data_IF_604524210469
#
_entry.id   IF_604524210469
#
_cell.length_a   1.000
_cell.length_b   1.000
_cell.length_c   1.000
_cell.angle_alpha   90.00
_cell.angle_beta   90.00
_cell.angle_gamma   90.00
#
_symmetry.space_group_name_H-M   'P 1'
#
loop_
_entity.id
_entity.type
_entity.pdbx_description
1 polymer ?
#
# COMPACT_ATOMS: atom_id res chain seq x y z
N UNK A 1 8.05 21.76 -14.26
CA UNK A 1 7.42 21.15 -12.86
C UNK A 1 7.61 19.61 -12.85
N UNK A 2 8.88 19.65 -11.31
CA UNK A 2 9.75 18.40 -11.05
C UNK A 2 8.13 17.12 -11.09
N UNK A 3 9.05 15.98 -11.36
CA UNK A 3 8.09 14.72 -11.07
C UNK A 3 8.30 14.68 -9.43
N UNK A 4 7.06 14.47 -8.85
CA UNK A 4 6.58 14.31 -7.45
C UNK A 4 5.67 12.94 -7.51
N UNK A 5 6.29 12.29 -6.76
CA UNK A 5 5.80 11.09 -6.58
C UNK A 5 5.32 11.18 -5.19
N UNK A 6 3.91 10.76 -4.69
CA UNK A 6 3.52 10.76 -3.06
C UNK A 6 2.65 9.24 -2.91
N UNK A 7 2.82 8.46 -1.80
CA UNK A 7 2.13 7.07 -1.89
C UNK A 7 2.16 6.85 -0.17
N UNK A 8 1.53 5.72 0.24
CA UNK A 8 1.94 5.94 1.64
C UNK A 8 0.98 4.61 2.64
N UNK A 9 0.82 3.96 3.08
CA UNK A 9 0.04 3.19 4.23
C UNK A 9 -0.52 4.10 5.67
N UNK A 10 -1.75 2.99 5.53
CA UNK A 10 -2.44 3.41 7.05
C UNK A 10 -1.63 2.33 7.92
N UNK A 11 -0.99 3.17 9.08
CA UNK A 11 -0.55 2.10 10.33
C UNK A 11 -1.90 1.13 10.73
N UNK A 12 -2.26 0.56 10.35
CA UNK A 12 -3.38 -0.43 11.26
C UNK A 12 -3.12 -1.55 11.46
N UNK A 13 -1.62 -2.00 11.64
CA UNK A 13 -1.16 -3.32 11.96
C UNK A 13 0.74 -3.27 10.92
N UNK A 14 1.09 -4.24 10.89
CA UNK A 14 2.30 -4.55 10.54
C UNK A 14 2.04 -4.84 9.16
N UNK A 15 3.37 -4.61 8.04
CA UNK A 15 2.96 -4.97 6.48
C UNK A 15 2.88 -6.53 6.29
N UNK A 16 2.25 -6.68 5.19
CA UNK A 16 2.02 -8.18 4.76
C UNK A 16 2.68 -8.24 3.24
N UNK A 17 3.12 -9.21 2.91
CA UNK A 17 3.22 -9.62 1.41
C UNK A 17 2.91 -9.05 0.07
N UNK A 18 1.54 -9.12 0.68
CA UNK A 18 0.23 -8.67 -0.66
C UNK A 18 1.13 -6.85 -0.67
N UNK A 19 1.41 -6.35 0.38
CA UNK A 19 1.43 -4.73 0.38
C UNK A 19 3.34 -4.58 -0.10
N UNK A 20 3.85 -5.71 -0.01
CA UNK A 20 5.11 -5.98 -0.72
C UNK A 20 5.38 -5.87 -2.56
N UNK A 21 4.41 -6.86 -2.95
CA UNK A 21 4.13 -7.21 -3.90
C UNK A 21 3.20 -6.01 -4.76
N UNK A 22 2.30 -5.52 -4.06
CA UNK A 22 1.41 -4.25 -4.34
C UNK A 22 1.46 -2.93 -4.77
N UNK A 23 2.49 -2.72 -3.72
CA UNK A 23 2.62 -1.53 -4.07
C UNK A 23 4.56 -1.65 -3.32
N UNK A 24 5.08 -2.06 -2.16
CA UNK A 24 6.82 -1.59 -1.88
C UNK A 24 7.26 -1.69 -2.79
N UNK A 25 7.68 -2.88 -3.32
CA UNK A 25 8.73 -3.67 -4.23
C UNK A 25 8.99 -2.38 -5.55
N UNK A 26 7.68 -2.07 -6.15
CA UNK A 26 7.31 -1.09 -6.99
C UNK A 26 7.78 0.40 -6.39
N UNK A 27 7.58 1.06 -5.56
CA UNK A 27 8.53 2.27 -4.78
C UNK A 27 9.79 1.94 -4.30
N UNK A 28 10.30 0.86 -4.25
CA UNK A 28 11.48 0.56 -4.59
C UNK A 28 12.35 0.73 -5.60
N UNK A 29 11.90 0.48 -6.56
CA UNK A 29 12.14 -0.02 -8.14
C UNK A 29 11.85 1.50 -8.73
N UNK A 30 11.22 2.46 -8.43
CA UNK A 30 10.76 3.59 -8.60
C UNK A 30 11.65 4.96 -8.41
N UNK A 31 12.14 4.70 -6.75
CA UNK A 31 13.29 5.10 -6.35
C UNK A 31 14.61 5.05 -6.71
N UNK A 32 15.00 3.76 -7.35
CA UNK A 32 16.12 3.68 -7.69
C UNK A 32 16.66 3.82 -8.92
N UNK A 33 15.06 4.16 -9.82
CA UNK A 33 15.43 4.86 -11.29
C UNK A 33 16.02 5.93 -11.15
N UNK A 34 15.75 6.45 -10.60
CA UNK A 34 15.42 8.25 -10.40
C UNK A 34 15.36 9.00 -11.43
N UNK A 35 14.04 8.68 -11.70
CA UNK A 35 13.29 9.37 -12.62
C UNK A 35 12.41 10.61 -12.12
N UNK A 36 12.62 10.84 -10.72
CA UNK A 36 11.62 11.57 -9.98
C UNK A 36 12.49 12.69 -9.30
N UNK A 37 12.10 13.88 -8.96
CA UNK A 37 12.63 14.97 -8.78
C UNK A 37 12.60 14.32 -6.82
N UNK A 38 11.47 13.96 -6.35
CA UNK A 38 11.36 13.72 -5.12
C UNK A 38 10.23 12.61 -4.73
N UNK A 39 10.44 12.02 -3.87
CA UNK A 39 9.12 11.02 -3.42
C UNK A 39 8.79 11.34 -2.01
N UNK A 40 7.40 10.89 -1.57
CA UNK A 40 7.28 11.47 -0.30
C UNK A 40 6.39 9.76 0.05
N UNK A 41 6.46 9.60 1.33
CA UNK A 41 6.37 7.72 1.49
C UNK A 41 5.53 8.05 2.99
N UNK A 42 3.82 8.46 3.03
CA UNK A 42 3.44 8.98 4.01
C UNK A 42 2.66 7.63 5.13
N UNK A 43 3.37 7.80 6.38
CA UNK A 43 2.26 6.50 7.01
C UNK A 43 1.37 7.95 7.59
N UNK A 44 -0.13 7.44 7.51
CA UNK A 44 -0.95 7.89 7.04
C UNK A 44 -1.42 7.64 8.50
N UNK A 45 -1.28 8.09 9.66
CA UNK A 45 -1.80 8.10 10.86
C UNK A 45 -3.06 8.81 10.82
N UNK A 46 -2.96 9.95 11.11
CA UNK A 46 -4.66 10.33 10.79
C UNK A 46 -5.74 10.40 10.24
N UNK A 47 -5.45 9.73 9.18
CA UNK A 47 -6.55 8.56 8.37
C UNK A 47 -6.27 7.57 8.95
N UNK A 48 -5.87 6.63 9.59
CA UNK A 48 -6.00 5.50 10.13
C UNK A 48 -6.94 6.16 11.18
N UNK A 49 -6.59 6.94 12.24
CA UNK A 49 -7.82 6.93 13.30
C UNK A 49 -9.33 7.22 12.35
N UNK A 50 -9.83 7.26 11.34
CA UNK A 50 -11.32 7.68 10.79
C UNK A 50 -11.85 6.41 10.95
N UNK A 51 -11.25 5.41 11.26
CA UNK A 51 -11.79 4.18 11.57
C UNK A 51 -11.26 3.26 13.44
N UNK A 52 -10.45 3.97 13.50
CA UNK A 52 -9.55 3.25 14.72
C UNK A 52 -9.98 4.53 15.43
N UNK A 53 -10.63 5.09 15.65
CA UNK A 53 -10.27 6.49 16.88
C UNK A 53 -10.91 5.53 18.32
N UNK A 54 -11.16 4.85 18.91
CA UNK A 54 -11.08 4.37 19.90
C UNK A 54 -10.50 3.36 20.53
N UNK A 55 -9.01 3.08 19.23
CA UNK A 55 -8.38 2.16 20.19
C UNK A 55 -7.07 3.10 18.94
N UNK A 56 -6.26 4.53 19.46
CA UNK A 56 -5.73 5.52 18.94
C UNK A 56 -4.15 4.63 19.09
N UNK A 57 -4.19 3.90 20.59
CA UNK A 57 -2.45 3.21 20.63
C UNK A 57 -2.42 2.14 19.49
N UNK A 58 -3.09 1.28 19.26
CA UNK A 58 -3.06 0.80 17.83
C UNK A 58 -2.15 1.62 16.70
N UNK A 59 -2.84 2.87 16.60
CA UNK A 59 -2.22 3.27 15.22
C UNK A 59 -0.77 3.76 15.66
N UNK A 60 -0.54 4.17 17.37
CA UNK A 60 0.49 4.95 17.42
C UNK A 60 1.96 3.38 17.52
N UNK A 61 1.20 2.59 17.89
CA UNK A 61 2.23 1.35 17.53
C UNK A 61 2.47 0.78 16.54
N UNK A 62 1.81 0.61 15.85
CA UNK A 62 2.26 0.32 14.22
C UNK A 62 3.19 1.59 13.38
N UNK A 63 3.09 3.26 13.57
CA UNK A 63 3.73 3.62 12.68
C UNK A 63 5.21 3.29 12.73
N UNK A 64 5.62 3.01 14.02
CA UNK A 64 7.32 2.27 14.03
C UNK A 64 7.07 0.76 12.95
N UNK A 65 6.78 0.03 13.40
CA UNK A 65 6.28 -0.97 12.40
C UNK A 65 6.38 -0.72 11.32
N UNK A 66 5.47 -0.28 10.54
CA UNK A 66 5.40 0.36 9.04
C UNK A 66 7.09 0.99 8.76
N UNK A 67 7.47 2.12 9.25
CA UNK A 67 8.66 2.67 9.22
C UNK A 67 9.54 1.31 9.06
N UNK A 68 9.90 0.27 9.96
CA UNK A 68 10.36 -0.58 9.83
C UNK A 68 10.31 -1.35 8.93
N UNK A 69 9.49 -2.07 8.12
CA UNK A 69 8.79 -2.64 6.86
C UNK A 69 8.98 -2.03 5.74
N UNK A 70 9.72 -0.89 5.46
CA UNK A 70 9.63 0.57 4.66
C UNK A 70 11.11 -0.05 4.63
N UNK A 71 11.78 0.36 5.66
CA UNK A 71 13.29 0.23 5.43
C UNK A 71 13.43 -0.87 5.43
N UNK A 72 13.49 -2.31 5.75
CA UNK A 72 13.49 -3.51 5.27
C UNK A 72 13.35 -4.08 4.16
N UNK A 73 12.52 -3.97 3.22
CA UNK A 73 11.76 -3.46 1.91
C UNK A 73 12.64 -2.78 1.08
N UNK A 74 13.90 -1.76 1.59
CA UNK A 74 15.12 -1.38 1.13
C UNK A 74 14.20 0.28 0.13
N UNK A 75 13.03 0.90 1.57
CA UNK A 75 13.44 2.36 0.72
C UNK A 75 14.26 2.94 1.50
N UNK A 76 15.23 3.76 0.84
CA UNK A 76 16.46 4.28 1.19
C UNK A 76 15.91 6.27 1.63
N UNK A 77 16.18 6.23 3.02
CA UNK A 77 15.73 7.91 3.22
C UNK A 77 16.68 8.71 2.91
N UNK A 78 18.00 8.68 2.48
CA UNK A 78 18.24 9.76 1.73
C UNK A 78 18.02 9.89 0.14
N UNK A 79 17.36 9.14 -0.33
CA UNK A 79 16.22 9.28 -1.45
C UNK A 79 14.74 9.46 -1.28
N UNK A 80 14.16 8.95 -0.72
CA UNK A 80 12.88 9.31 -0.29
C UNK A 80 12.78 9.71 1.02
N UNK A 81 11.88 10.67 1.53
CA UNK A 81 11.48 11.06 2.18
C UNK A 81 9.76 10.69 3.24
N UNK A 82 10.56 10.33 4.22
CA UNK A 82 9.41 8.77 5.09
C UNK A 82 8.79 10.06 6.20
N UNK A 83 7.64 10.24 6.59
CA UNK A 83 7.12 11.09 6.65
C UNK A 83 5.36 10.62 7.87
N UNK A 84 5.40 11.49 8.57
CA UNK A 84 3.91 10.93 9.36
C UNK A 84 2.92 11.95 9.33
N UNK A 85 1.87 11.69 8.86
CA UNK A 85 0.91 12.79 8.03
C UNK A 85 0.57 13.91 9.39
N UNK A 86 0.26 13.34 10.47
CA UNK A 86 -0.19 13.91 11.41
C UNK A 86 0.55 15.25 12.09
N UNK A 87 1.96 14.90 11.42
CA UNK A 87 3.07 16.04 12.00
C UNK A 87 2.79 17.05 10.85
N UNK A 88 1.80 17.17 10.47
CA UNK A 88 1.55 18.32 9.07
C UNK A 88 0.67 18.80 9.38
N UNK A 89 -0.12 19.51 10.05
CA UNK A 89 -1.20 20.15 10.49
C UNK A 89 -1.70 21.06 9.14
N UNK A 90 -0.85 21.55 7.93
CA UNK A 90 -1.33 22.11 7.12
C UNK A 90 -2.29 20.86 6.09
N UNK A 91 -2.11 19.68 6.32
CA UNK A 91 -2.82 18.99 5.47
C UNK A 91 -4.80 19.03 6.16
N UNK A 92 -4.60 18.99 7.58
CA UNK A 92 -5.99 19.09 7.90
C UNK A 92 -6.42 21.04 7.71
N UNK A 93 -5.48 22.15 7.24
CA UNK A 93 -6.42 23.27 6.96
C UNK A 93 -6.66 22.77 5.51
N UNK A 94 -5.78 22.66 4.48
CA UNK A 94 -6.17 22.16 3.33
C UNK A 94 -7.28 21.69 2.82
N UNK A 95 -7.72 19.99 3.64
CA UNK A 95 -8.65 19.55 3.63
C UNK A 95 -10.08 20.63 3.95
N UNK A 96 -10.10 21.16 5.10
CA UNK A 96 -11.02 22.09 5.42
C UNK A 96 -11.68 22.98 4.67
N UNK A 97 -10.24 23.55 3.33
CA UNK A 97 -10.88 24.38 2.53
C UNK A 97 -11.68 23.98 0.98
N UNK A 98 -10.64 22.80 1.09
CA UNK A 98 -11.19 21.89 -0.35
C UNK A 98 -12.88 21.60 0.13
N UNK A 99 -13.18 21.11 1.12
CA UNK A 99 -14.52 20.39 1.98
C UNK A 99 -15.56 21.75 1.44
N UNK A 100 -14.77 23.04 1.06
CA UNK A 100 -16.30 23.90 0.38
C UNK A 100 -16.50 23.68 -1.03
N UNK A 101 -15.53 23.25 -1.78
CA UNK A 101 -15.06 22.70 -3.16
C UNK A 101 -16.13 21.30 -3.35
N UNK A 102 -16.63 20.28 -2.52
CA UNK A 102 -17.06 19.18 -2.65
C UNK A 102 -18.44 19.13 -2.02
N UNK A 103 -19.51 18.39 -2.53
CA UNK A 103 -20.81 18.54 -1.84
C UNK A 103 -20.69 17.19 -1.62
N UNK A 104 -21.60 17.00 -0.55
CA UNK A 104 -22.07 15.46 0.12
C UNK A 104 -22.31 14.14 -0.27
N UNK A 105 -23.61 14.74 -1.87
CA UNK A 105 -23.89 13.85 -2.72
C UNK A 105 -22.69 12.97 -3.50
N UNK A 106 -21.94 14.40 -3.79
CA UNK A 106 -20.48 13.62 -4.68
C UNK A 106 -19.42 12.96 -3.95
N UNK A 107 -19.63 13.06 -2.61
CA UNK A 107 -18.67 11.93 -1.64
C UNK A 107 -19.48 10.92 -1.63
N UNK A 108 -20.59 10.96 -1.61
CA UNK A 108 -21.52 9.55 -1.36
C UNK A 108 -21.68 9.14 -2.55
N UNK A 109 -21.57 9.04 -4.04
CA UNK A 109 -21.47 8.78 -4.82
C UNK A 109 -20.00 7.99 -5.45
N UNK A 110 -19.19 8.48 -4.50
CA UNK A 110 -17.41 7.51 -4.82
C UNK A 110 -17.56 6.12 -4.64
N UNK A 111 -17.52 5.56 -5.52
CA UNK A 111 -17.86 3.42 -5.51
C UNK A 111 -16.92 3.24 -4.43
N UNK A 112 -15.61 3.68 -4.30
CA UNK A 112 -15.05 3.34 -2.91
C UNK A 112 -15.30 3.38 -1.90
N UNK A 113 -16.06 4.76 -1.40
CA UNK A 113 -16.78 5.16 -0.21
C UNK A 113 -17.72 4.26 0.45
N UNK A 114 -18.79 3.76 -1.04
CA UNK A 114 -19.72 2.90 -1.06
C UNK A 114 -19.43 1.70 -0.78
N UNK A 115 -18.33 0.88 -0.79
CA UNK A 115 -17.97 0.02 -0.87
C UNK A 115 -17.29 -0.19 0.19
N UNK A 116 -16.17 0.79 0.90
CA UNK A 116 -16.16 0.64 2.44
C UNK A 116 -17.44 1.10 3.67
N UNK A 117 -18.45 1.81 3.30
CA UNK A 117 -19.56 1.84 4.26
C UNK A 117 -20.26 0.20 4.27
N UNK A 118 -20.55 0.00 3.17
CA UNK A 118 -21.15 -1.61 3.09
C UNK A 118 -20.22 -2.80 4.41
N UNK A 119 -19.11 -2.50 3.49
CA UNK A 119 -17.86 -3.53 4.58
C UNK A 119 -18.00 -3.11 6.12
N UNK A 120 -17.94 -2.29 6.67
CA UNK A 120 -17.78 -1.66 7.50
C UNK A 120 -19.69 -1.44 8.66
N UNK A 121 -20.29 -1.56 7.84
CA UNK A 121 -21.74 -1.86 8.63
C UNK A 121 -21.78 0.09 9.01
N UNK A 122 -21.63 1.23 8.21
CA UNK A 122 -21.30 2.47 8.30
C UNK A 122 -22.76 2.77 8.27
N UNK A 123 -23.92 2.17 7.61
CA UNK A 123 -25.02 2.19 6.95
C UNK A 123 -26.32 3.34 7.40
N UNK A 124 -25.82 3.64 8.73
CA UNK A 124 -27.27 4.48 9.61
C UNK A 124 -26.04 5.68 10.46
N UNK A 125 -25.14 5.40 10.84
CA UNK A 125 -24.21 6.44 11.65
C UNK A 125 -22.45 6.10 10.62
N UNK A 126 -22.34 6.68 9.59
CA UNK A 126 -20.97 6.86 9.32
C UNK A 126 -20.76 7.70 10.09
N UNK A 127 -19.22 7.91 10.69
CA UNK A 127 -18.59 8.89 11.33
C UNK A 127 -18.21 10.01 9.95
N UNK A 128 -17.83 10.62 10.58
CA UNK A 128 -17.67 12.92 9.68
C UNK A 128 -16.51 12.57 9.13
N UNK A 129 -15.21 12.49 10.14
CA UNK A 129 -13.90 11.90 9.97
C UNK A 129 -13.91 10.79 8.66
N UNK A 130 -14.71 9.42 8.55
CA UNK A 130 -14.97 8.75 7.57
C UNK A 130 -15.28 9.19 6.36
N UNK A 131 -16.13 9.48 6.38
CA UNK A 131 -16.98 10.21 5.61
C UNK A 131 -16.27 11.05 4.58
N UNK A 132 -15.99 12.27 5.21
CA UNK A 132 -14.62 12.86 4.39
C UNK A 132 -13.11 12.52 4.43
N UNK A 133 -12.77 11.59 4.11
CA UNK A 133 -11.31 11.15 4.21
C UNK A 133 -10.86 11.20 2.38
N UNK A 134 -11.85 10.97 1.65
CA UNK A 134 -11.34 11.47 0.18
C UNK A 134 -10.89 12.59 -0.12
N UNK A 135 -11.43 13.70 0.52
CA UNK A 135 -11.47 15.40 0.67
C UNK A 135 -9.62 15.22 1.64
N UNK A 136 -9.32 14.79 2.41
CA UNK A 136 -8.43 14.64 3.26
C UNK A 136 -7.12 13.92 2.52
N UNK A 137 -7.48 12.78 1.65
CA UNK A 137 -6.34 12.32 0.81
C UNK A 137 -6.30 13.00 -0.43
N UNK A 138 -7.34 14.28 -1.04
CA UNK A 138 -6.86 15.03 -1.95
C UNK A 138 -5.86 16.20 -1.67
N UNK A 139 -5.98 16.78 -0.04
CA UNK A 139 -5.26 17.18 0.80
C UNK A 139 -3.81 16.99 1.19
N UNK A 140 -3.70 15.75 1.20
CA UNK A 140 -2.23 14.99 1.48
C UNK A 140 -1.95 14.89 -0.12
N UNK A 141 -2.07 14.58 -0.96
CA UNK A 141 -1.67 14.75 -2.51
C UNK A 141 -1.05 16.03 -2.74
N UNK A 142 -2.08 16.84 -2.67
CA UNK A 142 -1.71 18.14 -3.50
C UNK A 142 -0.72 19.10 -2.52
N UNK A 143 -0.90 18.16 -1.25
CA UNK A 143 0.47 19.60 -0.31
C UNK A 143 1.71 19.43 -1.24
N UNK A 144 1.82 18.36 -1.29
CA UNK A 144 3.52 18.29 -1.71
C UNK A 144 3.35 18.41 -3.95
N UNK A 145 2.48 19.04 -4.15
CA UNK A 145 2.37 19.02 -5.57
C UNK A 145 2.70 17.99 -6.74
N UNK A 146 2.84 16.49 -5.76
CA UNK A 146 2.25 15.64 -6.27
C UNK A 146 2.28 15.19 -7.79
N UNK A 147 2.73 15.10 -8.67
CA UNK A 147 2.40 14.33 -10.03
C UNK A 147 1.91 13.26 -10.40
N UNK A 148 1.99 12.81 -9.60
CA UNK A 148 2.11 11.26 -9.80
C UNK A 148 1.38 10.15 -8.50
N UNK A 149 0.85 9.76 -8.45
CA UNK A 149 0.47 8.76 -7.02
C UNK A 149 0.53 6.91 -7.77
N UNK A 150 1.28 5.74 -7.02
CA UNK A 150 1.65 4.86 -7.45
C UNK A 150 0.27 4.46 -6.59
N UNK A 151 -0.71 3.81 -7.11
CA UNK A 151 -2.08 2.96 -6.08
C UNK A 151 -2.82 1.91 -6.96
N UNK A 152 -3.12 0.82 -6.45
CA UNK A 152 -3.82 -0.26 -7.86
C UNK A 152 -5.37 0.81 -7.71
N UNK A 153 -6.15 0.03 -8.88
CA UNK A 153 -7.21 0.32 -9.24
C UNK A 153 -8.35 1.16 -8.28
N UNK A 154 -8.38 0.34 -7.81
CA UNK A 154 -9.41 0.78 -6.70
C UNK A 154 -9.60 2.39 -5.70
N UNK A 155 -7.99 3.04 -6.34
CA UNK A 155 -7.51 4.17 -5.91
C UNK A 155 -7.89 4.84 -6.82
N UNK A 156 -8.44 4.62 -8.39
CA UNK A 156 -9.34 5.89 -9.33
C UNK A 156 -10.04 6.50 -8.94
N UNK A 157 -10.72 5.99 -8.40
CA UNK A 157 -12.04 7.14 -7.79
C UNK A 157 -12.01 7.93 -6.72
N UNK A 158 -10.69 7.46 -6.21
CA UNK A 158 -10.28 8.86 -5.32
C UNK A 158 -8.84 10.14 -5.85
N UNK A 159 -8.65 9.30 -6.96
CA UNK A 159 -7.50 10.04 -7.72
C UNK A 159 -8.79 11.26 -8.58
N UNK A 160 -9.47 10.35 -9.00
CA UNK A 160 -10.72 11.46 -9.73
C UNK A 160 -11.14 12.69 -9.37
N UNK A 161 -11.73 12.37 -8.18
CA UNK A 161 -12.02 13.07 -7.18
C UNK A 161 -10.97 14.22 -6.41
N UNK A 162 -9.87 14.34 -6.47
CA UNK A 162 -8.81 14.46 -5.86
C UNK A 162 -8.71 15.52 -7.28
N UNK A 163 -8.49 15.20 -8.70
CA UNK A 163 -8.30 15.80 -9.98
C UNK A 163 -9.73 16.51 -10.01
N UNK A 164 -10.81 16.93 -9.94
CA UNK A 164 -11.91 17.42 -9.65
C UNK A 164 -12.01 18.45 -8.77
N UNK A 165 -11.42 18.19 -7.34
CA UNK A 165 -11.02 19.16 -6.38
C UNK A 165 -10.21 20.12 -6.96
N UNK A 166 -8.75 19.72 -7.76
CA UNK A 166 -8.05 20.35 -8.34
C UNK A 166 -8.40 21.78 -9.34
N UNK A 167 -9.19 20.61 -10.07
CA UNK A 167 -9.70 21.01 -11.08
C UNK A 167 -11.11 23.06 -10.70
N UNK A 168 -11.53 21.88 -10.06
CA UNK A 168 -12.53 23.60 -9.48
C UNK A 168 -12.10 24.17 -8.68
N UNK A 169 -10.37 24.45 -7.35
CA UNK A 169 -9.91 25.53 -7.01
C UNK A 169 -8.96 26.23 -8.22
N UNK A 170 -8.44 25.65 -9.58
CA UNK A 170 -7.69 26.27 -10.61
C UNK A 170 -9.05 27.18 -10.99
N UNK A 171 -10.26 26.50 -11.48
CA UNK A 171 -11.20 27.62 -12.01
C UNK A 171 -11.45 28.27 -11.23
N UNK A 172 -11.75 28.40 -9.72
CA UNK A 172 -11.87 29.47 -9.10
C UNK A 172 -10.99 30.54 -8.73
N UNK A 173 -9.85 30.11 -8.35
CA UNK A 173 -8.57 31.05 -7.72
C UNK A 173 -7.86 31.13 -8.55
N UNK A 174 -7.84 30.78 -9.44
CA UNK A 174 -6.62 30.57 -10.53
C UNK A 174 -5.53 30.01 -10.63
N UNK A 175 -4.96 29.33 -11.52
CA UNK A 175 -3.90 28.34 -11.70
C UNK A 175 -2.74 28.20 -10.09
N UNK A 176 -3.02 27.01 -9.40
CA UNK A 176 -2.60 26.96 -8.21
C UNK A 176 -2.15 25.35 -7.39
N UNK A 177 -2.95 24.67 -7.94
CA UNK A 177 -2.64 23.64 -7.70
C UNK A 177 -2.05 22.49 -8.74
N UNK A 178 -1.40 21.21 -8.58
CA UNK A 178 -1.37 20.59 -9.57
C UNK A 178 -1.85 19.20 -9.75
N UNK A 179 -2.03 18.93 -10.32
CA UNK A 179 -3.24 18.02 -10.83
C UNK A 179 -2.14 16.30 -11.26
N UNK A 180 -2.73 15.19 -10.12
CA UNK A 180 -2.04 14.23 -10.04
C UNK A 180 -2.66 13.12 -11.09
N UNK A 181 -1.29 12.06 -11.35
CA UNK A 181 -2.09 11.12 -12.66
C UNK A 181 -1.71 9.71 -11.62
N UNK A 182 -2.87 8.75 -11.56
CA UNK A 182 -2.27 7.30 -11.19
C UNK A 182 -1.15 6.86 -12.46
N UNK A 183 -0.69 6.39 -11.37
CA UNK A 183 0.43 4.97 -12.09
C UNK A 183 -0.13 3.63 -10.91
N UNK A 184 -0.55 2.50 -12.23
CA UNK A 184 -1.05 1.44 -12.08
C UNK A 184 0.04 0.24 -11.98
N UNK A 185 0.59 -0.56 -10.81
CA UNK A 185 1.76 -1.58 -11.13
C UNK A 185 1.42 -2.30 -12.35
N UNK A 186 2.62 -2.46 -12.71
CA UNK A 186 2.88 -3.16 -14.60
C UNK A 186 2.54 -4.39 -14.21
N UNK A 187 2.74 -4.98 -13.86
CA UNK A 187 2.38 -6.62 -13.49
C UNK A 187 0.68 -6.93 -12.47
N UNK A 188 0.12 -7.39 -13.70
CA UNK A 188 -1.14 -7.41 -13.18
C UNK A 188 -1.45 -8.52 -11.79
N UNK A 189 -0.54 -9.87 -11.86
CA UNK A 189 -0.76 -10.73 -11.21
C UNK A 189 -0.19 -10.56 -9.72
N UNK A 190 0.44 -8.64 -9.15
CA UNK A 190 0.50 -8.30 -8.47
C UNK A 190 -0.42 -7.43 -7.48
N UNK A 191 -1.67 -7.16 -8.65
CA UNK A 191 -2.41 -6.54 -7.87
C UNK A 191 -2.93 -6.82 -6.74
N UNK A 192 -3.49 -8.39 -6.78
CA UNK A 192 -4.07 -8.35 -5.58
C UNK A 192 -4.00 -9.99 -5.18
N UNK A 193 -3.11 -10.26 -3.91
CA UNK A 193 -2.80 -11.51 -3.82
C UNK A 193 -4.12 -12.05 -2.86
N UNK A 194 -4.68 -12.64 -2.98
CA UNK A 194 -5.60 -13.65 -2.26
C UNK A 194 -5.02 -14.05 -0.77
N UNK A 195 -5.91 -14.43 0.18
CA UNK A 195 -5.46 -14.74 1.13
C UNK A 195 -5.14 -16.39 1.60
N UNK A 196 -4.27 -16.47 2.37
CA UNK A 196 -4.12 -18.25 2.86
C UNK A 196 -5.52 -19.27 2.51
N UNK A 197 -6.60 -18.76 2.82
CA UNK A 197 -7.60 -19.19 2.99
C UNK A 197 -8.40 -19.56 1.48
N UNK A 198 -8.00 -18.46 0.38
CA UNK A 198 -8.25 -18.82 -0.84
C UNK A 198 -9.79 -17.68 -1.37
N UNK A 199 -10.31 -18.00 -0.03
CA UNK A 199 -11.81 -17.08 -0.47
C UNK A 199 -12.04 -15.31 -0.42
N UNK A 200 -10.98 -14.44 0.06
CA UNK A 200 -11.37 -13.32 0.24
C UNK A 200 -9.49 -12.54 -0.15
N UNK A 201 -9.47 -11.41 -0.04
CA UNK A 201 -8.31 -10.68 -0.23
C UNK A 201 -7.47 -10.55 0.63
N UNK A 202 -6.27 -10.47 0.72
CA UNK A 202 -5.13 -10.74 2.22
C UNK A 202 -5.86 -9.57 3.12
N UNK A 203 -5.89 -9.71 4.48
CA UNK A 203 -6.41 -8.81 5.67
C UNK A 203 -5.65 -9.01 6.52
N UNK A 204 -5.09 -7.98 6.98
CA UNK A 204 -4.63 -8.44 9.16
C UNK A 204 -5.70 -8.80 9.97
N UNK A 205 -7.30 -8.06 9.60
CA UNK A 205 -8.18 -8.18 10.20
C UNK A 205 -9.03 -9.80 10.22
N UNK A 206 -8.55 -10.63 9.06
CA UNK A 206 -8.97 -12.21 8.83
C UNK A 206 -7.96 -12.90 9.52
N UNK A 207 -6.35 -12.28 9.95
CA UNK A 207 -5.40 -13.33 9.85
C UNK A 207 -4.71 -14.07 9.03
N UNK A 208 -5.33 -13.85 7.85
CA UNK A 208 -5.19 -15.07 6.29
C UNK A 208 -3.75 -14.24 6.10
N UNK A 209 -2.74 -13.79 6.42
CA UNK A 209 -1.64 -12.82 5.82
C UNK A 209 -0.28 -13.44 6.18
N UNK A 210 0.71 -13.36 5.30
CA UNK A 210 2.05 -13.31 5.91
C UNK A 210 2.69 -12.19 5.93
N UNK A 211 3.34 -11.94 6.88
CA UNK A 211 3.64 -10.45 7.54
C UNK A 211 5.23 -10.66 7.06
N UNK A 212 5.89 -9.32 6.65
CA UNK A 212 6.69 -9.19 6.36
C UNK A 212 8.31 -9.56 6.94
N UNK A 213 7.69 -10.03 8.47
CA UNK A 213 8.50 -9.62 9.36
C UNK A 213 8.39 -10.87 10.06
N UNK A 214 7.59 -12.12 9.42
CA UNK A 214 7.11 -13.76 9.75
C UNK A 214 8.90 -14.24 9.99
N UNK A 215 8.75 -14.92 11.26
CA UNK A 215 10.08 -15.70 11.45
C UNK A 215 9.42 -16.80 10.25
N UNK A 216 11.11 -17.44 9.86
CA UNK A 216 10.92 -18.53 8.72
C UNK A 216 9.82 -19.76 9.13
N UNK A 217 9.63 -20.25 9.94
CA UNK A 217 8.48 -21.37 10.29
C UNK A 217 7.07 -21.20 10.75
N UNK A 218 6.89 -19.73 11.26
CA UNK A 218 5.81 -19.08 10.97
C UNK A 218 5.50 -18.97 9.30
N UNK A 219 5.89 -18.72 8.68
CA UNK A 219 5.83 -18.26 6.91
C UNK A 219 5.62 -19.81 6.81
N UNK A 220 6.82 -20.98 6.89
CA UNK A 220 6.52 -22.17 6.29
C UNK A 220 4.74 -22.64 6.95
N UNK A 221 4.44 -22.56 8.29
CA UNK A 221 3.49 -22.81 8.63
C UNK A 221 2.21 -22.24 8.10
N UNK A 222 2.33 -20.67 7.67
CA UNK A 222 1.35 -20.03 7.24
C UNK A 222 1.04 -21.14 5.72
N UNK A 223 2.36 -20.96 5.12
CA UNK A 223 2.03 -22.00 3.33
C UNK A 223 1.70 -22.97 3.16
N UNK A 224 2.07 -23.73 4.22
CA UNK A 224 1.40 -25.47 4.31
C UNK A 224 0.10 -25.06 4.66
N UNK A 225 -0.38 -24.38 5.37
CA UNK A 225 -1.81 -24.64 5.72
C UNK A 225 -3.07 -23.85 4.63
N UNK A 226 -1.96 -23.52 4.04
CA UNK A 226 -2.89 -22.39 2.68
C UNK A 226 -3.91 -23.68 1.91
N UNK A 227 -5.35 -22.93 1.33
CA UNK A 227 -6.06 -23.35 0.70
C UNK A 227 -5.68 -24.58 -0.37
N UNK A 228 -6.30 -25.08 -0.62
CA UNK A 228 -6.07 -26.62 -2.02
C UNK A 228 -7.16 -26.86 -2.50
N UNK A 229 -6.91 -27.41 -3.55
CA UNK A 229 -8.39 -27.44 -4.31
C UNK A 229 -9.05 -28.53 -3.77
N UNK A 230 -10.62 -28.32 -3.54
CA UNK A 230 -11.51 -29.06 -2.97
C UNK A 230 -11.56 -30.55 -4.06
N UNK A 231 -11.02 -30.51 -5.50
CA UNK A 231 -11.60 -31.25 -5.97
C UNK A 231 -10.54 -32.33 -6.34
N UNK A 232 -8.80 -31.75 -5.76
CA UNK A 232 -8.01 -32.15 -5.95
C UNK A 232 -7.26 -33.02 -4.85
N UNK A 233 -8.31 -34.60 -4.64
CA UNK A 233 -8.09 -35.40 -3.11
C UNK A 233 -6.98 -36.10 -3.65
N UNK A 234 -6.66 -36.97 -4.42
CA UNK A 234 -5.64 -37.61 -4.87
C UNK A 234 -4.12 -37.05 -6.11
N UNK A 235 -3.19 -37.32 -5.76
CA UNK A 235 -1.95 -36.62 -6.47
C UNK A 235 -2.33 -36.45 -8.25
N UNK A 236 -3.01 -38.13 -8.58
CA UNK A 236 -3.54 -38.54 -9.89
C UNK A 236 -4.72 -37.49 -10.34
N UNK A 237 -5.66 -36.68 -9.18
CA UNK A 237 -6.71 -36.03 -9.51
C UNK A 237 -6.21 -34.67 -10.50
N UNK A 238 -6.54 -34.17 -11.49
CA UNK A 238 -6.72 -33.11 -12.42
C UNK A 238 -6.46 -31.53 -10.92
N UNK A 239 -5.83 -30.62 -10.96
CA UNK A 239 -5.99 -29.38 -10.22
C UNK A 239 -6.31 -28.53 -10.78
N UNK A 240 -6.50 -27.39 -10.03
CA UNK A 240 -7.17 -25.76 -10.33
C UNK A 240 -5.73 -25.38 -10.27
N UNK A 241 -5.16 -24.88 -11.40
CA UNK A 241 -4.29 -23.55 -11.03
C UNK A 241 -4.67 -21.91 -10.89
N UNK A 242 -5.94 -21.46 -11.66
CA UNK A 242 -6.33 -20.23 -11.58
C UNK A 242 -6.69 -19.66 -10.24
N UNK A 243 -7.55 -20.32 -9.64
CA UNK A 243 -8.04 -20.34 -8.31
C UNK A 243 -7.33 -20.96 -7.00
N UNK A 244 -6.26 -21.08 -7.37
CA UNK A 244 -5.42 -22.03 -6.35
C UNK A 244 -4.70 -20.59 -5.96
N UNK A 245 -4.90 -20.51 -4.52
CA UNK A 245 -3.84 -19.25 -3.69
C UNK A 245 -1.86 -19.79 -3.94
N UNK A 246 -2.09 -20.77 -4.21
CA UNK A 246 -0.61 -21.54 -4.13
C UNK A 246 -0.26 -20.57 -5.68
N UNK A 247 -0.91 -21.12 -6.74
CA UNK A 247 -0.28 -20.87 -7.67
C UNK A 247 -0.59 -19.33 -8.18
N UNK A 248 -0.99 -18.69 -7.36
CA UNK A 248 -1.29 -17.16 -7.74
C UNK A 248 -0.17 -16.30 -6.95
N UNK A 249 0.54 -17.27 -5.96
CA UNK A 249 1.55 -16.45 -5.03
C UNK A 249 2.94 -17.16 -6.15
N UNK A 250 2.73 -18.37 -6.04
CA UNK A 250 3.70 -18.65 -7.42
C UNK A 250 3.95 -17.82 -8.72
N UNK A 251 3.20 -17.17 -9.32
CA UNK A 251 3.12 -16.26 -10.17
C UNK A 251 3.51 -14.68 -9.82
N UNK A 252 3.36 -14.70 -8.77
CA UNK A 252 3.70 -13.01 -7.70
C UNK A 252 5.50 -13.08 -7.95
N UNK A 253 5.27 -14.15 -7.05
CA UNK A 253 7.59 -14.21 -6.79
C UNK A 253 8.29 -15.18 -7.21
N UNK A 254 7.59 -16.34 -8.17
CA UNK A 254 8.48 -17.34 -8.63
C UNK A 254 9.28 -16.91 -9.80
N UNK A 255 10.79 -17.02 -10.15
CA UNK A 255 11.40 -17.25 -11.48
C UNK A 255 11.81 -18.05 -11.89
N UNK A 256 12.14 -18.06 -13.11
CA UNK A 256 13.03 -19.50 -14.03
C UNK A 256 14.11 -19.56 -12.65
N UNK A 257 14.81 -19.02 -12.11
CA UNK A 257 16.30 -19.71 -11.75
C UNK A 257 15.86 -20.23 -10.03
N UNK A 258 14.61 -20.16 -9.64
CA UNK A 258 14.34 -20.91 -8.71
C UNK A 258 13.77 -22.05 -8.69
N UNK A 259 14.03 -22.42 -10.48
CA UNK A 259 13.61 -24.37 -10.66
C UNK A 259 14.78 -24.97 -10.77
N UNK A 260 15.55 -24.35 -10.89
CA UNK A 260 16.82 -24.63 -10.84
C UNK A 260 17.88 -25.09 -9.51
N UNK A 261 16.97 -24.20 -8.67
CA UNK A 261 17.52 -24.17 -7.25
C UNK A 261 16.56 -25.20 -6.48
N UNK A 262 15.26 -25.15 -6.51
CA UNK A 262 14.45 -25.71 -5.40
C UNK A 262 13.77 -27.03 -5.79
N UNK A 263 13.26 -26.46 -7.37
CA UNK A 263 12.89 -27.91 -8.28
C UNK A 263 12.93 -28.01 -9.84
N UNK A 264 14.57 -28.96 -9.65
CA UNK A 264 15.23 -29.14 -10.88
C UNK A 264 14.59 -29.61 -12.00
N UNK A 265 13.71 -30.64 -11.72
CA UNK A 265 12.50 -31.94 -12.90
C UNK A 265 11.75 -30.57 -13.38
N UNK A 266 11.63 -29.82 -12.73
CA UNK A 266 10.80 -28.46 -14.30
C UNK A 266 11.50 -27.31 -14.22
N UNK A 267 11.36 -26.54 -15.95
CA UNK A 267 12.18 -25.65 -16.71
C UNK A 267 11.70 -24.34 -15.84
N UNK A 268 9.96 -23.98 -15.89
CA UNK A 268 9.45 -23.15 -15.09
C UNK A 268 8.18 -23.26 -14.71
N UNK A 269 7.28 -22.25 -14.75
CA UNK A 269 6.07 -22.29 -13.88
C UNK A 269 4.63 -22.61 -14.85
N UNK A 270 4.85 -22.69 -16.03
CA UNK A 270 4.33 -23.22 -16.98
C UNK A 270 4.17 -24.71 -16.94
N UNK A 271 4.97 -25.36 -17.43
CA UNK A 271 5.72 -26.67 -16.99
C UNK A 271 4.73 -27.48 -15.62
N UNK A 272 5.15 -26.61 -14.70
CA UNK A 272 4.44 -27.25 -12.92
C UNK A 272 3.24 -26.89 -13.00
N UNK A 273 2.58 -25.88 -13.70
CA UNK A 273 1.36 -25.85 -13.74
C UNK A 273 0.61 -26.99 -14.84
N UNK A 274 1.37 -27.38 -16.05
CA UNK A 274 0.63 -27.95 -16.47
C UNK A 274 0.94 -29.68 -16.43
N UNK A 275 1.55 -29.45 -14.87
CA UNK A 275 1.98 -30.97 -14.63
C UNK A 275 0.68 -31.12 -13.14
N UNK A 276 0.74 -30.13 -12.97
CA UNK A 276 -0.76 -29.89 -11.61
C UNK A 276 -2.05 -30.05 -12.36
N UNK A 277 -2.10 -29.35 -13.55
CA UNK A 277 -3.70 -29.30 -14.32
C UNK A 277 -3.93 -30.65 -14.68
N UNK A 278 -2.76 -31.72 -15.34
CA UNK A 278 -3.17 -33.08 -15.81
C UNK A 278 -3.41 -34.15 -14.75
N UNK A 279 -2.80 -34.10 -13.60
CA UNK A 279 -2.92 -34.82 -12.19
C UNK A 279 -1.72 -35.79 -12.14
N UNK A 280 -1.28 -35.98 -11.02
CA UNK A 280 0.23 -36.73 -10.35
C UNK A 280 1.16 -35.66 -10.21
N UNK A 281 0.88 -34.65 -9.61
CA UNK A 281 1.53 -33.54 -8.62
C UNK A 281 1.02 -33.33 -7.37
N UNK A 282 1.35 -33.88 -6.41
CA UNK A 282 0.74 -33.25 -5.05
C UNK A 282 0.97 -32.19 -4.37
N UNK A 283 -0.26 -31.46 -3.91
CA UNK A 283 0.04 -30.11 -3.32
C UNK A 283 1.08 -29.82 -2.01
N UNK A 284 1.36 -30.39 -1.59
CA UNK A 284 2.50 -30.38 -0.31
C UNK A 284 4.08 -29.73 -1.31
N UNK A 285 4.07 -30.83 -2.38
CA UNK A 285 5.09 -30.57 -3.38
C UNK A 285 5.20 -28.83 -3.55
N UNK A 286 4.25 -28.55 -4.37
CA UNK A 286 4.43 -27.48 -4.52
C UNK A 286 3.91 -26.29 -3.64
N UNK A 287 3.72 -26.61 -2.57
CA UNK A 287 3.39 -25.96 -0.86
C UNK A 287 5.23 -25.61 -0.50
N UNK A 288 5.74 -26.66 -0.52
CA UNK A 288 7.19 -26.98 -0.11
C UNK A 288 7.98 -25.79 -1.20
N UNK A 289 7.57 -26.09 -2.57
CA UNK A 289 8.20 -25.23 -3.47
C UNK A 289 7.93 -23.21 -3.35
N UNK A 290 6.93 -23.28 -3.01
CA UNK A 290 6.06 -22.02 -2.62
C UNK A 290 6.50 -21.49 -1.63
N UNK A 291 7.30 -22.37 -0.79
CA UNK A 291 7.80 -21.70 0.72
C UNK A 291 9.50 -21.52 0.39
N UNK A 292 9.89 -22.34 -0.27
CA UNK A 292 11.29 -22.07 -0.64
C UNK A 292 11.68 -20.44 -1.54
N UNK A 293 10.45 -20.55 -2.18
CA UNK A 293 10.35 -19.35 -2.87
C UNK A 293 10.27 -17.92 -2.00
N UNK A 294 9.32 -17.60 -1.41
CA UNK A 294 8.94 -16.44 -0.40
C UNK A 294 9.82 -17.03 0.44
N UNK A 295 10.86 -17.68 1.14
CA UNK A 295 11.97 -17.93 2.23
C UNK A 295 13.39 -17.12 1.33
N UNK A 296 13.48 -17.28 0.44
CA UNK A 296 14.18 -16.39 -0.52
C UNK A 296 14.12 -14.98 -0.36
N UNK A 297 12.53 -14.88 -0.68
CA UNK A 297 12.71 -13.47 -1.36
C UNK A 297 12.64 -12.56 0.01
N UNK A 298 11.70 -12.88 1.31
CA UNK A 298 11.88 -12.18 2.67
C UNK A 298 13.28 -12.56 3.57
N UNK A 299 13.79 -13.80 3.13
CA UNK A 299 14.91 -13.46 3.86
C UNK A 299 16.34 -11.82 4.12
N UNK A 300 16.07 -11.68 2.72
CA UNK A 300 17.16 -10.53 3.03
C UNK A 300 16.13 -9.27 3.49
N UNK A 301 14.90 -9.71 3.18
CA UNK A 301 14.01 -8.19 4.09
C UNK A 301 13.85 -8.43 5.56
N UNK A 302 14.28 -9.82 6.03
CA UNK A 302 14.00 -10.14 7.90
C UNK A 302 15.42 -9.37 8.04
N UNK A 303 16.50 -9.77 7.71
CA UNK A 303 17.73 -9.07 7.99
C UNK A 303 17.95 -7.44 7.99
N UNK A 304 17.62 -7.07 7.06
CA UNK A 304 17.40 -5.76 7.18
C UNK A 304 16.38 -4.95 7.74
N UNK A 305 15.10 -6.11 8.47
CA UNK A 305 14.76 -5.64 9.50
C UNK A 305 14.90 -5.46 10.78
N UNK A 306 15.78 -7.16 11.19
CA UNK A 306 16.13 -6.97 12.51
C UNK A 306 17.57 -6.15 12.91
N UNK A 307 18.43 -5.64 11.56
CA UNK A 307 19.31 -4.80 12.10
C UNK A 307 18.37 -3.00 12.14
N UNK A 308 17.40 -2.85 11.74
CA UNK A 308 16.68 -1.71 11.86
C UNK A 308 16.12 -1.64 13.22
N UNK A 309 15.77 -2.90 13.65
CA UNK A 309 15.11 -2.58 15.22
C UNK A 309 15.79 -2.68 15.97
N UNK A 310 17.47 -2.85 15.91
CA UNK A 310 18.36 -2.36 16.76
C UNK A 310 18.76 -0.42 16.74
N UNK A 311 18.30 -0.44 15.73
CA UNK A 311 18.46 1.30 15.50
C UNK A 311 17.36 2.19 15.80
N UNK A 312 16.17 1.55 16.04
CA UNK A 312 14.59 2.04 16.63
C UNK A 312 14.93 3.69 16.78
N UNK A 313 15.80 4.38 17.74
CA UNK A 313 16.25 5.76 17.59
C UNK A 313 16.14 6.37 16.37
N UNK A 314 17.23 6.06 15.67
CA UNK A 314 17.54 6.27 14.04
C UNK A 314 16.40 6.35 13.14
N UNK A 315 15.66 5.14 13.19
CA UNK A 315 14.33 5.52 12.90
C UNK A 315 13.04 6.87 13.14
N UNK A 316 13.21 6.64 14.08
CA UNK A 316 12.37 7.68 14.46
C UNK A 316 12.59 9.40 14.52
N UNK A 317 14.58 9.07 13.91
CA UNK A 317 14.69 10.55 13.24
C UNK A 317 14.77 10.82 12.02
N UNK A 318 14.80 9.47 11.59
CA UNK A 318 14.30 9.55 10.02
C UNK A 318 12.89 9.88 10.03
N UNK A 319 11.81 9.59 10.83
CA UNK A 319 10.49 10.38 10.37
C UNK A 319 10.46 11.24 10.87
N UNK A 320 11.02 11.86 11.93
CA UNK A 320 10.96 13.09 12.44
C UNK A 320 11.64 14.20 11.51
N UNK A 321 12.81 13.98 10.69
CA UNK A 321 13.33 15.20 9.36
C UNK A 321 12.82 14.90 8.47
N UNK A 322 11.91 13.63 8.00
CA UNK A 322 11.04 13.49 6.81
C UNK A 322 9.82 14.43 7.10
N UNK A 323 9.33 14.45 8.55
CA UNK A 323 8.23 15.04 8.26
C UNK A 323 8.23 16.20 8.30
N UNK A 324 9.74 17.26 9.24
CA UNK A 324 10.03 18.47 8.92
C UNK A 324 9.76 18.95 7.59
N UNK A 325 10.54 18.20 6.45
CA UNK A 325 11.03 18.36 5.57
C UNK A 325 9.86 18.42 4.71
N UNK A 326 8.90 17.41 4.56
CA UNK A 326 7.25 17.58 4.21
C UNK A 326 6.80 18.86 4.64
N UNK A 327 6.45 19.16 5.97
CA UNK A 327 5.99 20.05 6.37
C UNK A 327 6.10 21.56 5.21
N UNK A 328 7.48 22.06 5.69
CA UNK A 328 8.03 22.51 4.92
C UNK A 328 7.71 23.10 3.17
N UNK A 329 7.27 21.64 2.56
CA UNK A 329 6.98 21.81 1.49
C UNK A 329 5.14 22.02 1.27
N UNK A 330 4.38 21.91 2.49
CA UNK A 330 2.76 21.80 2.49
C UNK A 330 2.52 23.53 2.90
N UNK A 331 3.40 23.61 3.67
CA UNK A 331 3.27 24.85 4.32
C UNK A 331 3.29 26.07 3.17
N UNK A 332 3.94 26.01 2.16
CA UNK A 332 4.57 26.65 1.10
C UNK A 332 3.47 26.44 0.17
N UNK A 333 2.75 25.25 -0.49
CA UNK A 333 1.49 24.88 -0.80
C UNK A 333 0.76 25.91 -0.61
N UNK A 334 -0.05 25.79 0.95
CA UNK A 334 -0.73 26.15 1.63
C UNK A 334 -0.90 27.69 1.86
N UNK A 335 0.23 28.46 2.24
CA UNK A 335 0.51 29.61 1.31
C UNK A 335 -0.20 30.19 0.06
N UNK A 336 0.45 29.69 -0.90
CA UNK A 336 -0.23 29.72 -2.31
C UNK A 336 -1.29 29.91 -2.12
N UNK A 337 -2.37 28.40 -1.56
CA UNK A 337 -3.80 28.32 -1.43
C UNK A 337 -4.06 29.40 -0.62
N UNK A 338 -3.92 30.02 -0.21
CA UNK A 338 -4.85 31.14 0.86
C UNK A 338 -4.17 32.14 0.28
N UNK A 339 -2.86 32.65 -0.70
CA UNK A 339 -2.84 34.28 -1.24
C UNK A 339 -3.81 33.46 -2.67
N UNK A 340 -4.24 32.69 -2.96
CA UNK A 340 -5.25 32.20 -4.29
C UNK A 340 -6.70 32.73 -3.56
N UNK A 341 -6.59 32.40 -2.58
CA UNK A 341 -8.03 32.24 -1.80
C UNK A 341 -8.71 33.78 -1.02
N UNK A 342 -7.18 34.86 -1.42
CA UNK A 342 -7.40 36.21 -1.01
C UNK A 342 -7.45 35.94 0.55
N UNK A 343 -7.19 34.88 1.35
CA UNK A 343 -7.41 35.24 2.95
C UNK A 343 -5.70 35.08 3.55
N UNK A 344 -4.67 35.67 3.01
CA UNK A 344 -3.70 36.23 3.30
C UNK A 344 -3.25 37.51 3.58
N UNK A 345 -4.28 37.66 5.05
CA UNK A 345 -4.02 39.46 5.53
C UNK A 345 -3.51 40.46 5.85
N UNK A 346 -2.17 39.62 6.20
CA UNK A 346 -0.94 40.19 6.42
C UNK A 346 0.79 40.21 6.39
N UNK A 347 0.28 39.41 4.85
CA UNK A 347 1.79 39.16 3.63
C UNK A 347 1.77 41.26 3.61
#
# INVERSE_FOLDING_TARGET
MGKVILTGDRPTGRLHIGHYVGSLRERVMLQNQGDFDKIFIMIADAQALTDNAENPQKVRDNIIEVALDYLACGIDPEKSTILIQSMIPELTELTFYYMNLVTIARVQRNPTVKTEIKMRNFEMNIPVGFFVYPISQAADITAFGATTVPAGEDQKPMLEQCREIVHRFNSIYGETLVEPNIMLPQNSACLRLPGLDGKAKMSKSLGNCIYLSDEPEEIKKKVMSMYTDPNHLRVEDPGDTENNPVFIYLDAFCKDEDFAEFLPEYKNLDELKAHYQRGGLGDVKVKKFLNNVIQKELAPIRERRKMWEQKTPEVYEILRKGSLEAKEVAAKTLENVKRAMKINYFE
#
